data_IF_409864560052
#
_entry.id   IF_409864560052
#
_cell.length_a   1.000
_cell.length_b   1.000
_cell.length_c   1.000
_cell.angle_alpha   90.00
_cell.angle_beta   90.00
_cell.angle_gamma   90.00
#
_symmetry.space_group_name_H-M   'P 1'
#
loop_
_entity.id
_entity.type
_entity.pdbx_description
1 polymer ?
#
# COMPACT_ATOMS: atom_id res chain seq x y z
N UNK A 1 -69.32 45.82 -6.06
CA UNK A 1 -67.92 46.03 -6.93
C UNK A 1 -66.73 45.80 -6.02
N UNK A 2 -66.85 44.49 -5.50
CA UNK A 2 -65.50 43.79 -4.97
C UNK A 2 -64.50 43.30 -6.13
N UNK A 3 -63.50 44.53 -6.15
CA UNK A 3 -61.72 43.78 -6.61
C UNK A 3 -61.22 43.05 -6.31
N UNK A 4 -60.93 42.22 -6.80
CA UNK A 4 -60.07 40.79 -6.47
C UNK A 4 -58.66 40.77 -7.04
N UNK A 5 -57.92 40.90 -5.69
CA UNK A 5 -56.35 41.57 -6.22
C UNK A 5 -55.83 39.89 -6.52
N UNK A 6 -55.42 39.76 -7.84
CA UNK A 6 -54.75 38.53 -7.90
C UNK A 6 -53.51 38.43 -7.74
N UNK A 7 -52.75 38.04 -6.04
CA UNK A 7 -51.69 37.66 -5.97
C UNK A 7 -51.38 36.41 -6.72
N UNK A 8 -50.37 36.72 -7.53
CA UNK A 8 -49.50 35.41 -8.32
C UNK A 8 -48.10 35.46 -7.43
N UNK A 9 -48.40 34.25 -6.63
CA UNK A 9 -47.13 33.54 -6.50
C UNK A 9 -46.25 32.60 -7.32
N UNK A 10 -45.41 33.52 -7.54
CA UNK A 10 -44.24 33.10 -8.64
C UNK A 10 -43.26 31.69 -7.48
N UNK A 11 -43.91 30.36 -7.78
CA UNK A 11 -42.53 29.70 -7.05
C UNK A 11 -41.50 29.38 -8.28
N UNK A 12 -40.78 30.11 -7.58
CA UNK A 12 -38.92 29.50 -8.38
C UNK A 12 -38.71 28.73 -7.62
N UNK A 13 -38.68 27.80 -8.40
CA UNK A 13 -37.75 26.60 -7.23
C UNK A 13 -36.33 26.21 -7.48
N UNK A 14 -36.02 27.34 -6.35
CA UNK A 14 -34.43 27.54 -6.36
C UNK A 14 -34.18 25.60 -5.79
N UNK A 15 -33.39 25.21 -7.23
CA UNK A 15 -32.54 24.32 -6.76
C UNK A 15 -31.26 24.35 -5.92
N UNK A 16 -31.16 23.34 -4.90
CA UNK A 16 -30.04 23.53 -3.58
C UNK A 16 -28.69 23.16 -4.19
N UNK A 17 -27.95 24.27 -4.55
CA UNK A 17 -26.63 24.22 -5.14
C UNK A 17 -25.64 23.46 -3.98
N UNK A 18 -25.94 21.83 -4.17
CA UNK A 18 -24.25 21.06 -3.14
C UNK A 18 -23.18 21.63 -3.62
N UNK A 19 -22.27 21.99 -2.53
CA UNK A 19 -21.11 22.27 -2.81
C UNK A 19 -20.49 21.21 -2.97
N UNK A 20 -19.71 21.51 -4.48
CA UNK A 20 -19.14 20.15 -4.86
C UNK A 20 -17.51 20.39 -4.58
N UNK A 21 -16.97 21.35 -4.13
CA UNK A 21 -15.33 21.54 -3.21
C UNK A 21 -14.85 20.73 -2.38
N UNK A 22 -15.64 20.07 -1.20
CA UNK A 22 -15.18 19.01 -0.55
C UNK A 22 -13.94 17.75 -1.15
N UNK A 23 -13.87 17.53 -2.45
CA UNK A 23 -13.00 16.11 -2.91
C UNK A 23 -11.75 16.99 -3.03
N UNK A 24 -11.47 18.49 -3.04
CA UNK A 24 -9.89 18.40 -3.52
C UNK A 24 -8.76 18.51 -2.45
N UNK A 25 -8.92 18.53 -1.75
CA UNK A 25 -8.18 18.03 -0.59
C UNK A 25 -7.35 17.08 -0.38
N UNK A 26 -8.06 15.86 -0.28
CA UNK A 26 -7.94 14.65 -0.69
C UNK A 26 -7.10 14.03 -1.51
N UNK A 27 -7.14 14.31 -2.26
CA UNK A 27 -6.33 14.32 -4.01
C UNK A 27 -4.99 15.05 -3.46
N UNK A 28 -5.01 16.28 -3.18
CA UNK A 28 -3.58 17.17 -3.07
C UNK A 28 -2.83 16.22 -1.63
N UNK A 29 -3.51 15.34 -1.00
CA UNK A 29 -2.82 15.19 0.40
C UNK A 29 -2.00 13.61 -0.31
N UNK A 30 -2.90 13.19 -0.80
CA UNK A 30 -2.40 11.49 -1.65
C UNK A 30 -1.12 11.93 -1.98
N UNK A 31 -1.16 12.97 -2.95
CA UNK A 31 0.01 13.43 -3.74
C UNK A 31 1.29 13.87 -3.28
N UNK A 32 0.66 14.45 -1.80
CA UNK A 32 1.75 15.08 -0.88
C UNK A 32 2.93 13.35 -0.53
N UNK A 33 1.91 12.68 0.00
CA UNK A 33 2.34 11.65 0.79
C UNK A 33 3.33 10.75 -0.10
N UNK A 34 3.14 10.66 -1.72
CA UNK A 34 3.80 9.86 -2.96
C UNK A 34 4.89 10.27 -2.80
N UNK A 35 4.93 11.81 -2.75
CA UNK A 35 6.21 12.67 -3.37
C UNK A 35 7.20 12.44 -2.11
N UNK A 36 6.74 12.36 -0.64
CA UNK A 36 7.61 12.18 0.53
C UNK A 36 8.32 10.55 0.71
N UNK A 37 7.59 9.36 0.27
CA UNK A 37 8.13 8.48 -0.16
C UNK A 37 8.92 8.23 -1.15
N UNK A 38 8.85 8.89 -2.47
CA UNK A 38 9.97 9.02 -3.50
C UNK A 38 11.31 9.87 -2.34
N UNK A 39 11.31 11.12 -2.15
CA UNK A 39 12.07 11.81 -1.55
C UNK A 39 13.03 10.68 -0.72
N UNK A 40 12.36 9.87 0.43
CA UNK A 40 12.79 8.98 1.63
C UNK A 40 13.75 8.04 0.62
N UNK A 41 13.18 7.22 -0.24
CA UNK A 41 13.61 6.42 -1.23
C UNK A 41 15.15 6.86 -2.01
N UNK A 42 15.26 7.57 -2.19
CA UNK A 42 15.88 8.90 -3.16
C UNK A 42 16.90 8.96 -2.24
N UNK A 43 16.85 9.48 -0.81
CA UNK A 43 17.84 9.68 -0.12
C UNK A 43 18.74 8.89 0.49
N UNK A 44 17.88 7.12 0.80
CA UNK A 44 18.09 5.96 1.45
C UNK A 44 19.28 5.48 0.04
N UNK A 45 18.82 5.41 -1.00
CA UNK A 45 19.52 4.87 -2.20
C UNK A 45 20.91 6.41 -2.11
N UNK A 46 20.85 7.39 -1.91
CA UNK A 46 22.26 8.20 -2.04
C UNK A 46 22.86 8.07 -0.78
N UNK A 47 22.06 7.65 0.27
CA UNK A 47 22.98 7.44 1.39
C UNK A 47 23.81 6.39 1.33
N UNK A 48 22.93 4.89 0.62
CA UNK A 48 23.82 4.02 0.34
C UNK A 48 25.13 3.86 -0.56
N UNK A 49 24.50 4.61 -1.87
CA UNK A 49 25.61 5.35 -2.49
C UNK A 49 27.16 5.90 -2.13
N UNK A 50 27.00 6.60 -1.24
CA UNK A 50 28.05 7.21 -0.65
C UNK A 50 28.71 6.58 -0.06
N UNK A 51 28.14 5.70 0.92
CA UNK A 51 28.70 4.60 1.89
C UNK A 51 29.87 3.67 1.28
N UNK A 52 29.21 3.17 0.17
CA UNK A 52 30.39 2.49 -0.70
C UNK A 52 30.99 3.44 -1.71
N UNK A 53 31.02 4.78 -1.79
CA UNK A 53 31.59 5.56 -2.10
C UNK A 53 33.34 5.80 -1.47
N UNK A 54 32.77 5.81 -0.02
CA UNK A 54 34.05 5.91 1.32
C UNK A 54 34.54 4.50 1.26
N UNK A 55 33.86 3.52 0.94
CA UNK A 55 34.75 2.10 0.99
C UNK A 55 35.62 1.89 -0.28
N UNK A 56 35.34 2.28 -1.71
CA UNK A 56 36.27 2.29 -2.42
C UNK A 56 36.90 3.42 -2.55
N UNK A 57 37.28 4.82 -1.94
CA UNK A 57 38.34 5.04 -2.49
C UNK A 57 40.00 4.99 -1.72
N UNK A 58 39.89 3.89 -1.16
CA UNK A 58 41.36 3.59 -1.63
C UNK A 58 41.57 1.82 -2.26
N UNK A 59 40.70 1.90 -3.00
CA UNK A 59 40.62 0.96 -4.06
C UNK A 59 40.43 1.20 -5.56
N UNK A 60 40.32 1.96 -6.21
CA UNK A 60 39.72 2.12 -7.62
C UNK A 60 40.58 3.07 -8.37
N UNK A 61 41.75 2.61 -8.26
CA UNK A 61 42.43 2.49 -10.00
C UNK A 61 42.40 1.93 -11.04
N UNK A 62 41.82 1.14 -10.81
CA UNK A 62 41.83 -0.29 -12.16
C UNK A 62 39.95 -0.48 -12.61
N UNK A 63 39.59 -0.49 -13.56
CA UNK A 63 38.53 -1.27 -14.28
C UNK A 63 37.45 -0.56 -14.15
N UNK A 64 37.55 0.40 -15.34
CA UNK A 64 36.34 0.40 -16.07
C UNK A 64 35.49 -0.84 -16.25
N UNK A 65 34.11 -0.73 -16.51
CA UNK A 65 33.43 -1.76 -17.48
C UNK A 65 32.57 -3.15 -16.81
N UNK A 66 31.67 -3.00 -17.60
CA UNK A 66 30.43 -4.11 -17.99
C UNK A 66 29.43 -4.12 -16.22
N UNK A 67 28.41 -3.80 -16.47
CA UNK A 67 27.47 -4.07 -17.13
C UNK A 67 26.52 -5.55 -17.34
N UNK A 68 24.81 -5.40 -17.01
CA UNK A 68 24.70 -6.71 -17.08
C UNK A 68 23.90 -7.67 -15.37
N UNK A 69 23.03 -7.64 -15.34
CA UNK A 69 22.16 -8.34 -14.64
C UNK A 69 23.24 -10.15 -14.09
N UNK A 70 23.18 -10.66 -13.14
CA UNK A 70 22.37 -11.70 -12.88
C UNK A 70 22.88 -11.89 -10.79
N UNK A 71 21.84 -12.66 -10.16
CA UNK A 71 22.12 -12.93 -8.63
C UNK A 71 22.99 -14.20 -8.70
N UNK A 72 23.54 -13.95 -7.36
CA UNK A 72 24.78 -14.67 -7.21
C UNK A 72 24.43 -15.96 -6.85
N UNK A 73 25.13 -17.04 -7.30
CA UNK A 73 24.87 -18.37 -6.59
C UNK A 73 25.31 -18.86 -5.29
N UNK A 74 24.94 -20.16 -4.95
CA UNK A 74 25.34 -20.97 -3.34
C UNK A 74 26.53 -21.00 -3.74
N UNK A 75 27.20 -21.37 -2.79
CA UNK A 75 28.70 -21.56 -2.50
C UNK A 75 28.81 -23.46 -2.32
N UNK A 76 29.19 -24.33 -3.51
CA UNK A 76 29.83 -25.60 -3.63
C UNK A 76 30.55 -25.40 -2.79
N UNK A 77 30.87 -26.65 -1.84
CA UNK A 77 31.68 -27.21 -1.12
C UNK A 77 32.72 -27.73 -2.02
N UNK A 78 33.82 -27.24 -2.22
CA UNK A 78 34.78 -28.49 -2.82
C UNK A 78 35.91 -28.40 -1.97
N UNK A 79 36.37 -29.97 -1.50
CA UNK A 79 37.64 -30.13 -0.85
C UNK A 79 39.11 -29.65 -2.00
N UNK A 80 39.87 -29.15 -1.01
CA UNK A 80 41.03 -29.79 -1.13
C UNK A 80 41.85 -30.21 0.23
N UNK A 81 42.37 -31.60 -0.30
CA UNK A 81 43.42 -32.28 0.34
C UNK A 81 44.76 -31.74 -0.40
N UNK A 82 45.43 -31.10 0.88
CA UNK A 82 46.85 -31.57 1.28
C UNK A 82 47.73 -30.91 2.28
N UNK A 83 47.91 -32.19 2.96
CA UNK A 83 49.64 -31.63 3.66
C UNK A 83 50.49 -32.73 4.14
N UNK A 84 51.51 -32.33 4.54
CA UNK A 84 52.00 -34.20 4.29
C UNK A 84 53.03 -34.41 5.20
N UNK A 85 53.00 -35.70 4.98
CA UNK A 85 54.03 -36.77 6.04
C UNK A 85 55.14 -36.14 6.51
N UNK A 86 55.54 -35.46 7.78
CA UNK A 86 56.65 -35.70 8.06
C UNK A 86 56.50 -36.01 9.59
N UNK A 87 58.16 -36.88 9.41
CA UNK A 87 58.30 -37.87 10.93
C UNK A 87 58.64 -37.43 12.17
N UNK A 88 58.42 -38.21 13.39
CA UNK A 88 59.34 -38.34 14.46
C UNK A 88 59.93 -37.30 14.85
N UNK A 89 59.93 -36.78 16.94
CA UNK A 89 60.33 -37.86 18.04
C UNK A 89 60.29 -37.17 19.21
N UNK A 90 60.09 -38.70 19.71
CA UNK A 90 59.71 -38.24 21.16
C UNK A 90 60.46 -37.63 22.00
N UNK A 91 60.43 -36.74 22.69
CA UNK A 91 61.52 -36.75 24.30
C UNK A 91 60.79 -35.97 25.54
N UNK A 92 60.57 -36.94 26.18
CA UNK A 92 60.04 -36.48 27.84
C UNK A 92 60.73 -36.44 28.50
N UNK A 93 59.69 -35.30 29.50
CA UNK A 93 60.25 -35.29 31.10
C UNK A 93 60.86 -33.66 31.02
N UNK A 94 60.02 -32.73 32.05
CA UNK A 94 60.34 -32.60 33.28
C UNK A 94 59.59 -31.60 34.37
N UNK A 95 58.83 -31.89 34.82
CA UNK A 95 58.44 -30.91 36.71
C UNK A 95 59.65 -29.99 36.63
N UNK A 96 59.68 -28.53 36.94
CA UNK A 96 59.60 -28.19 38.14
C UNK A 96 59.88 -26.51 38.29
N UNK A 97 59.25 -25.63 38.97
CA UNK A 97 59.40 -24.64 39.50
C UNK A 97 59.94 -23.16 39.07
N UNK A 98 59.13 -22.38 39.31
CA UNK A 98 59.16 -20.57 39.84
C UNK A 98 60.90 -20.60 39.44
N UNK A 99 61.13 -19.27 38.27
CA UNK A 99 61.77 -18.29 38.33
C UNK A 99 61.09 -17.32 37.05
N UNK A 100 61.21 -15.87 37.36
CA UNK A 100 61.40 -15.00 36.99
C UNK A 100 62.12 -14.70 35.05
N UNK A 101 61.56 -14.86 34.64
CA UNK A 101 62.30 -14.85 33.56
C UNK A 101 61.68 -13.66 32.51
N UNK A 102 62.09 -12.48 33.11
CA UNK A 102 61.83 -11.37 32.10
C UNK A 102 62.02 -11.82 30.58
N UNK A 103 62.03 -12.80 29.72
CA UNK A 103 62.20 -12.44 28.13
C UNK A 103 61.48 -11.62 27.66
N UNK A 104 62.15 -11.00 26.77
CA UNK A 104 61.80 -9.83 26.04
C UNK A 104 60.92 -10.86 24.79
N UNK A 105 59.81 -11.09 24.74
CA UNK A 105 58.92 -12.12 23.98
C UNK A 105 58.04 -10.09 23.63
N UNK A 106 58.50 -9.88 22.77
CA UNK A 106 57.96 -8.48 22.71
C UNK A 106 56.60 -8.19 22.21
N UNK A 107 56.13 -7.17 21.83
CA UNK A 107 54.74 -6.12 21.49
C UNK A 107 53.92 -6.71 20.27
N UNK A 108 54.24 -7.61 19.60
CA UNK A 108 54.22 -8.32 18.50
C UNK A 108 53.48 -9.18 18.72
N UNK A 109 53.07 -10.29 19.89
CA UNK A 109 52.20 -11.37 19.87
C UNK A 109 50.89 -10.65 20.48
N UNK A 110 51.12 -9.81 20.94
CA UNK A 110 49.61 -8.31 21.62
C UNK A 110 48.74 -7.79 20.30
N UNK A 111 49.54 -7.49 19.20
CA UNK A 111 49.16 -6.77 18.16
C UNK A 111 48.43 -7.77 17.32
N UNK A 112 48.60 -8.98 17.16
CA UNK A 112 48.41 -10.12 16.58
C UNK A 112 47.18 -10.27 17.35
N UNK A 113 46.50 -10.48 18.45
CA UNK A 113 45.71 -10.79 19.31
C UNK A 113 45.12 -9.63 18.88
N UNK A 114 45.29 -8.41 18.75
CA UNK A 114 43.89 -7.62 18.97
C UNK A 114 43.45 -7.14 17.50
N UNK A 115 44.53 -7.67 16.50
CA UNK A 115 44.03 -7.59 14.71
C UNK A 115 42.97 -8.55 14.74
N UNK A 116 43.25 -9.69 15.77
CA UNK A 116 41.79 -11.11 15.47
C UNK A 116 41.20 -10.39 16.17
N UNK A 117 40.91 -9.66 17.36
CA UNK A 117 39.59 -9.42 17.86
C UNK A 117 38.69 -8.42 17.00
N UNK A 118 39.58 -7.27 16.67
CA UNK A 118 39.16 -6.55 15.98
C UNK A 118 38.31 -6.91 14.42
N UNK A 119 39.17 -8.00 13.66
CA UNK A 119 38.60 -8.55 12.89
C UNK A 119 37.33 -9.56 13.01
N UNK A 120 37.56 -10.22 14.12
CA UNK A 120 35.89 -11.01 14.80
C UNK A 120 34.62 -9.93 15.15
N UNK A 121 35.21 -8.90 15.94
CA UNK A 121 34.40 -7.93 16.01
C UNK A 121 33.40 -7.02 14.31
N UNK A 122 34.62 -6.89 13.11
CA UNK A 122 33.89 -6.24 12.29
C UNK A 122 33.12 -7.43 11.50
N UNK A 123 33.67 -8.93 11.75
CA UNK A 123 32.41 -10.04 11.32
C UNK A 123 31.40 -10.07 12.42
N UNK A 124 31.60 -9.92 13.24
CA UNK A 124 29.81 -10.02 14.35
C UNK A 124 29.18 -8.41 13.81
N UNK A 125 29.77 -7.12 13.45
CA UNK A 125 29.35 -6.07 13.12
C UNK A 125 28.39 -6.30 11.23
N UNK A 126 29.36 -7.10 11.08
CA UNK A 126 28.87 -7.36 9.39
C UNK A 126 27.41 -8.35 9.44
N UNK A 127 27.58 -9.30 10.43
CA UNK A 127 26.67 -10.53 10.84
C UNK A 127 25.03 -9.11 11.06
N UNK A 128 25.49 -8.20 12.31
CA UNK A 128 24.14 -7.82 12.64
C UNK A 128 23.97 -6.76 11.42
N UNK A 129 24.13 -6.24 10.52
CA UNK A 129 24.29 -5.53 9.67
C UNK A 129 23.10 -6.46 8.33
N UNK A 130 24.10 -7.36 8.10
CA UNK A 130 23.19 -8.20 6.95
C UNK A 130 21.69 -8.57 7.79
N UNK A 131 21.54 -8.66 9.09
CA UNK A 131 20.23 -9.17 9.79
C UNK A 131 18.62 -7.85 9.67
N UNK A 132 19.83 -7.27 9.42
CA UNK A 132 18.79 -5.78 9.80
C UNK A 132 18.26 -5.19 8.61
N UNK A 133 19.41 -5.58 7.21
CA UNK A 133 18.92 -5.52 6.40
C UNK A 133 17.56 -7.28 5.75
N UNK A 134 17.83 -7.65 6.24
CA UNK A 134 16.95 -9.04 5.62
C UNK A 134 15.40 -8.84 6.23
N UNK A 135 15.96 -7.85 7.44
CA UNK A 135 14.36 -7.91 8.63
C UNK A 135 13.92 -6.57 7.54
N UNK A 136 14.72 -5.77 7.25
CA UNK A 136 13.58 -4.36 6.23
C UNK A 136 13.60 -4.78 4.86
N UNK A 137 13.80 -6.16 4.42
CA UNK A 137 13.69 -6.01 3.49
C UNK A 137 12.19 -7.03 3.57
N UNK A 138 11.90 -7.84 4.35
CA UNK A 138 10.73 -8.72 4.70
C UNK A 138 9.90 -7.61 5.24
N UNK A 139 9.94 -6.70 5.70
CA UNK A 139 9.28 -5.62 6.10
C UNK A 139 8.71 -4.74 5.22
N UNK A 140 9.55 -4.43 3.93
CA UNK A 140 9.26 -3.63 2.71
C UNK A 140 8.48 -4.68 1.24
N UNK A 141 8.48 -6.29 1.68
CA UNK A 141 7.46 -6.88 1.05
C UNK A 141 5.84 -7.06 1.67
N UNK A 142 5.94 -6.94 3.08
CA UNK A 142 4.89 -7.44 4.10
C UNK A 142 3.84 -5.72 3.46
N UNK A 143 5.03 -4.88 3.68
CA UNK A 143 4.33 -3.59 2.90
C UNK A 143 3.74 -3.08 1.87
N UNK A 144 4.16 -3.95 0.86
CA UNK A 144 3.82 -4.09 -0.61
C UNK A 144 2.45 -4.80 -0.57
N UNK A 145 2.66 -5.79 -0.03
CA UNK A 145 1.12 -6.88 0.25
C UNK A 145 -0.04 -5.77 0.75
N UNK A 146 0.23 -5.34 1.97
CA UNK A 146 -1.03 -4.36 2.62
C UNK A 146 -1.43 -3.46 1.98
N UNK A 147 -0.15 -2.54 0.93
CA UNK A 147 -0.70 -2.16 0.23
C UNK A 147 -1.68 -2.26 -1.18
N UNK A 148 -1.43 -3.37 -1.74
CA UNK A 148 -1.89 -4.18 -2.43
C UNK A 148 -3.35 -4.61 -2.14
N UNK A 149 -3.29 -4.94 -0.68
CA UNK A 149 -4.76 -5.16 -0.06
C UNK A 149 -5.92 -4.17 0.37
N UNK A 150 -4.90 -2.88 0.63
CA UNK A 150 -5.70 -1.63 0.01
C UNK A 150 -6.49 -1.36 -0.85
N UNK A 151 -5.70 -1.47 -1.74
CA UNK A 151 -6.35 -0.78 -3.53
C UNK A 151 -7.43 -2.04 -3.48
N UNK A 152 -7.38 -3.04 -3.38
CA UNK A 152 -8.48 -4.41 -3.93
C UNK A 152 -9.58 -3.71 -2.77
N UNK A 153 -9.55 -3.22 -1.74
CA UNK A 153 -10.55 -3.39 -0.48
C UNK A 153 -11.47 -1.66 -1.18
N UNK A 154 -10.71 -1.15 -1.33
CA UNK A 154 -10.92 0.52 -2.44
C UNK A 154 -11.73 -0.26 -3.56
N UNK A 155 -11.11 -0.60 -4.27
CA UNK A 155 -12.20 -1.16 -5.38
C UNK A 155 -13.33 -1.66 -4.87
N UNK A 156 -13.31 -2.65 -3.97
CA UNK A 156 -14.28 -3.57 -3.72
C UNK A 156 -15.35 -2.65 -2.88
N UNK A 157 -15.15 -1.94 -2.35
CA UNK A 157 -15.59 -0.66 -1.87
C UNK A 157 -16.14 0.45 -2.64
N UNK A 158 -15.57 0.56 -4.11
CA UNK A 158 -16.37 1.18 -4.89
C UNK A 158 -17.39 0.35 -5.69
N UNK A 159 -17.30 -0.80 -6.19
CA UNK A 159 -18.14 -1.35 -6.75
C UNK A 159 -19.56 -1.63 -5.61
N UNK A 160 -19.41 -1.93 -4.32
CA UNK A 160 -20.71 -2.01 -3.51
C UNK A 160 -21.24 -0.42 -3.58
N UNK A 161 -20.99 0.37 -3.48
CA UNK A 161 -21.42 2.13 -3.79
C UNK A 161 -22.19 2.11 -4.94
N UNK A 162 -21.19 1.58 -5.83
CA UNK A 162 -22.35 1.57 -7.23
C UNK A 162 -23.31 0.65 -7.28
N UNK A 163 -23.21 -0.45 -6.79
CA UNK A 163 -24.44 -1.76 -6.55
C UNK A 163 -25.67 -0.82 -5.58
N UNK A 164 -24.96 0.02 -4.63
CA UNK A 164 -26.33 0.78 -3.76
C UNK A 164 -27.27 1.87 -4.25
N UNK A 165 -25.89 2.68 -5.36
CA UNK A 165 -26.83 3.63 -6.30
C UNK A 165 -27.85 3.41 -7.17
N UNK A 166 -27.20 1.86 -7.81
CA UNK A 166 -28.45 0.90 -8.97
C UNK A 166 -29.26 0.77 -8.16
N UNK A 167 -29.35 -0.06 -7.29
CA UNK A 167 -30.53 -0.43 -6.07
C UNK A 167 -31.84 0.83 -5.69
N UNK A 168 -30.61 1.60 -5.58
CA UNK A 168 -31.91 3.12 -5.17
C UNK A 168 -32.67 3.50 -6.61
N UNK A 169 -32.15 3.92 -7.79
CA UNK A 169 -32.33 4.11 -8.75
C UNK A 169 -33.47 3.11 -9.16
N UNK A 170 -33.31 2.14 -9.34
CA UNK A 170 -34.23 0.65 -9.56
C UNK A 170 -34.98 0.89 -7.92
N UNK A 171 -35.35 1.23 -7.13
CA UNK A 171 -36.66 1.66 -6.19
C UNK A 171 -37.30 2.84 -6.48
N UNK A 172 -36.35 3.52 -6.87
CA UNK A 172 -37.03 4.93 -7.28
C UNK A 172 -38.31 5.05 -8.68
N UNK A 173 -37.29 4.26 -9.78
CA UNK A 173 -37.91 3.57 -10.88
C UNK A 173 -39.29 2.92 -10.54
N UNK A 174 -39.78 1.68 -9.68
CA UNK A 174 -40.34 0.98 -9.33
C UNK A 174 -41.45 2.18 -8.48
N UNK A 175 -40.72 2.92 -7.46
CA UNK A 175 -41.95 4.05 -6.95
C UNK A 175 -42.70 4.85 -8.10
N UNK A 176 -41.63 4.82 -9.04
CA UNK A 176 -42.63 6.49 -10.07
C UNK A 176 -43.71 5.07 -10.72
N UNK A 177 -42.95 4.34 -10.92
CA UNK A 177 -44.00 3.35 -12.05
C UNK A 177 -45.62 3.12 -10.97
N UNK A 178 -45.45 2.50 -9.92
CA UNK A 178 -46.37 2.54 -8.84
C UNK A 178 -47.41 3.57 -8.94
N UNK A 179 -46.76 5.35 -8.76
CA UNK A 179 -47.39 6.21 -8.53
C UNK A 179 -47.67 6.54 -9.77
N UNK A 180 -47.69 6.15 -11.15
CA UNK A 180 -48.36 5.99 -12.56
C UNK A 180 -49.62 5.17 -12.85
N UNK A 181 -49.05 4.20 -12.54
CA UNK A 181 -50.29 3.29 -12.52
C UNK A 181 -51.72 3.54 -11.62
N UNK A 182 -51.44 4.17 -10.10
CA UNK A 182 -52.18 5.03 -9.48
C UNK A 182 -52.83 6.17 -10.11
N UNK A 183 -52.46 6.66 -10.89
CA UNK A 183 -52.96 8.12 -11.62
C UNK A 183 -54.00 7.46 -12.32
N UNK A 184 -53.71 6.11 -13.26
CA UNK A 184 -54.34 5.60 -14.57
C UNK A 184 -55.43 4.80 -14.10
N UNK A 185 -55.27 4.43 -12.64
CA UNK A 185 -56.32 4.02 -12.36
C UNK A 185 -57.42 4.42 -11.26
N UNK A 186 -56.90 5.58 -10.83
CA UNK A 186 -57.79 6.79 -11.01
C UNK A 186 -58.67 7.52 -11.75
N UNK A 187 -57.79 7.75 -12.98
CA UNK A 187 -58.85 7.73 -14.15
C UNK A 187 -59.41 7.57 -15.25
N UNK A 188 -59.29 5.91 -15.04
CA UNK A 188 -60.36 4.91 -15.53
C UNK A 188 -61.24 4.70 -14.65
N UNK A 189 -61.37 4.93 -13.06
CA UNK A 189 -62.67 5.36 -12.02
C UNK A 189 -63.53 6.21 -12.45
N UNK A 190 -62.96 7.54 -12.85
CA UNK A 190 -63.35 8.66 -12.75
C UNK A 190 -64.22 8.52 -14.46
N UNK A 191 -63.56 7.69 -15.33
CA UNK A 191 -64.08 7.76 -16.80
C UNK A 191 -65.32 6.77 -16.67
N UNK A 192 -65.46 5.40 -15.98
CA UNK A 192 -66.16 4.58 -15.64
C UNK A 192 -67.46 5.31 -14.90
N UNK A 193 -66.96 6.11 -13.73
CA UNK A 193 -68.20 6.65 -13.45
C UNK A 193 -69.07 8.34 -13.91
N UNK A 194 -68.48 8.77 -14.93
CA UNK A 194 -68.59 9.39 -15.79
C UNK A 194 -69.48 8.57 -16.97
N UNK A 195 -69.37 7.91 -16.67
CA UNK A 195 -70.12 6.74 -18.44
C UNK A 195 -71.49 6.54 -17.84
N UNK A 196 -71.15 5.86 -16.48
CA UNK A 196 -72.23 5.44 -15.51
C UNK A 196 -73.24 6.27 -15.90
N UNK A 197 -73.09 8.08 -15.39
CA UNK A 197 -73.57 9.13 -15.34
C UNK A 197 -74.04 9.73 -16.81
N UNK A 198 -73.71 9.33 -17.78
CA UNK A 198 -74.45 9.74 -18.52
C UNK A 198 -74.74 8.08 -19.29
N UNK A 199 -75.15 6.99 -19.40
CA UNK A 199 -75.99 6.04 -18.98
C UNK A 199 -77.04 6.28 -18.24
N UNK A 200 -77.15 7.04 -16.83
CA UNK A 200 -78.08 7.11 -15.98
C UNK A 200 -78.80 8.18 -16.77
N UNK A 201 -78.46 9.46 -17.39
CA UNK A 201 -79.15 10.72 -17.84
C UNK A 201 -79.75 9.94 -19.31
N UNK A 202 -78.98 9.34 -20.04
CA UNK A 202 -79.78 8.78 -21.58
C UNK A 202 -81.02 8.30 -21.18
N UNK A 203 -81.26 7.30 -20.00
CA UNK A 203 -81.76 6.18 -19.58
C UNK A 203 -82.92 7.20 -19.02
N UNK A 204 -83.45 8.27 -18.18
CA UNK A 204 -83.76 9.23 -17.66
C UNK A 204 -84.19 10.19 -19.06
N UNK A 205 -83.99 9.98 -19.98
CA UNK A 205 -84.36 11.07 -20.63
C UNK A 205 -85.52 10.14 -21.76
N UNK A 206 -84.74 8.63 -22.24
CA UNK A 206 -85.53 7.97 -22.87
C UNK A 206 -86.61 7.45 -21.61
N UNK A 207 -87.05 7.67 -20.85
CA UNK A 207 -88.06 7.17 -20.12
C UNK A 207 -89.14 7.94 -19.72
N UNK A 208 -89.34 9.32 -20.24
CA UNK A 208 -90.05 10.01 -20.59
C UNK A 208 -90.76 11.00 -18.99
N UNK A 209 -89.79 11.70 -18.50
CA UNK A 209 -91.28 12.98 -18.43
C UNK A 209 -90.74 13.30 -19.72
#
# INVERSE_FOLDING_TARGET
>A
MPSYCAAGASWQQQQPQWPQDRNKPAAAAAAAAAAAAAAIVTAATTAAATATAAATGTAAAAATAAAATQPPPQPQQQQQLSSPRSHSSSSSSSSSSSSSKMTREGPLIDSSRLRAALSAEAAAANLRFTKIIEEATRKAEELQTLTSLVAQLREKLSETKEEQLSLKAFNASKGNKLKALRRELATEKKEKEEEESRLLSTKRHRDGL
#
